data_IF_858153344998
#
_entry.id   IF_858153344998
#
_cell.length_a   1.000
_cell.length_b   1.000
_cell.length_c   1.000
_cell.angle_alpha   90.00
_cell.angle_beta   90.00
_cell.angle_gamma   90.00
#
_symmetry.space_group_name_H-M   'P 1'
#
loop_
_entity.id
_entity.type
_entity.pdbx_description
1 polymer ?
#
# COMPACT_ATOMS: atom_id res chain seq x y z
N UNK A 1 -27.78 -1.02 -7.34
CA UNK A 1 -26.82 -2.12 -7.79
C UNK A 1 -26.77 -1.52 -9.54
N UNK A 2 -27.84 -1.33 -10.09
CA UNK A 2 -27.66 -0.96 -11.59
C UNK A 2 -27.24 0.06 -11.89
N UNK A 3 -27.45 1.27 -11.35
CA UNK A 3 -26.36 2.27 -11.50
C UNK A 3 -25.39 2.30 -11.36
N UNK A 4 -24.63 1.00 -10.84
CA UNK A 4 -22.98 1.26 -10.57
C UNK A 4 -22.80 -0.54 -11.61
N UNK A 5 -23.78 -0.73 -12.74
CA UNK A 5 -23.08 -1.88 -13.90
C UNK A 5 -23.63 -3.08 -13.44
N UNK A 6 -23.96 -3.44 -12.19
CA UNK A 6 -24.19 -4.87 -11.49
C UNK A 6 -25.34 -5.45 -12.13
N UNK A 7 -25.01 -6.41 -13.01
CA UNK A 7 -26.46 -7.19 -13.08
C UNK A 7 -27.15 -7.89 -12.04
N UNK A 8 -26.60 -7.88 -10.88
CA UNK A 8 -27.72 -8.68 -9.62
C UNK A 8 -27.14 -7.88 -8.53
N UNK A 9 -27.82 -8.32 -7.79
CA UNK A 9 -27.42 -8.21 -6.07
C UNK A 9 -26.58 -8.84 -5.60
N UNK A 10 -26.56 -10.02 -6.13
CA UNK A 10 -25.79 -11.14 -5.71
C UNK A 10 -24.11 -10.30 -6.30
N UNK A 11 -23.96 -10.09 -6.88
CA UNK A 11 -22.53 -9.22 -7.38
C UNK A 11 -22.59 -7.88 -7.20
N UNK A 12 -23.53 -7.57 -6.87
CA UNK A 12 -23.35 -6.10 -5.65
C UNK A 12 -22.46 -6.40 -4.37
N UNK A 13 -23.44 -7.16 -3.69
CA UNK A 13 -22.69 -7.61 -2.19
C UNK A 13 -21.75 -8.00 -2.05
N UNK A 14 -21.11 -9.20 -3.33
CA UNK A 14 -19.80 -9.88 -3.08
C UNK A 14 -19.12 -8.61 -3.28
N UNK A 15 -19.17 -7.94 -4.31
CA UNK A 15 -18.17 -6.33 -5.02
C UNK A 15 -18.13 -5.89 -3.33
N UNK A 16 -19.12 -5.35 -2.94
CA UNK A 16 -19.34 -4.48 -1.72
C UNK A 16 -18.48 -4.73 -0.45
N UNK A 17 -19.01 -6.52 -0.37
CA UNK A 17 -18.08 -6.88 0.84
C UNK A 17 -16.90 -6.83 0.38
N UNK A 18 -16.35 -7.06 -1.02
CA UNK A 18 -14.94 -7.28 -1.13
C UNK A 18 -13.77 -5.96 -0.94
N UNK A 19 -14.34 -4.50 -1.10
CA UNK A 19 -14.14 -3.37 -1.12
C UNK A 19 -14.26 -3.03 0.34
N UNK A 20 -15.23 -3.23 1.06
CA UNK A 20 -16.09 -2.61 2.72
C UNK A 20 -16.19 -3.91 3.62
N UNK A 21 -15.28 -4.85 3.26
CA UNK A 21 -15.34 -5.96 4.07
C UNK A 21 -16.79 -6.50 5.22
N UNK A 22 -17.62 -5.97 4.96
CA UNK A 22 -19.10 -5.84 5.69
C UNK A 22 -20.29 -5.71 4.39
N UNK A 23 -21.48 -6.52 4.78
CA UNK A 23 -22.41 -6.28 3.75
C UNK A 23 -22.76 -4.94 3.90
N UNK A 24 -23.65 -4.12 2.69
CA UNK A 24 -23.85 -3.14 1.94
C UNK A 24 -25.57 -2.68 3.73
N UNK A 25 -26.13 -4.11 3.94
CA UNK A 25 -26.98 -3.54 4.94
C UNK A 25 -26.61 -2.81 6.17
N UNK A 26 -25.35 -3.74 6.43
CA UNK A 26 -24.83 -3.64 7.63
C UNK A 26 -23.76 -2.36 7.70
N UNK A 27 -23.49 -1.98 6.67
CA UNK A 27 -22.56 -0.72 6.48
C UNK A 27 -23.44 0.59 6.87
N UNK A 28 -24.75 0.24 5.90
CA UNK A 28 -25.63 1.34 6.10
C UNK A 28 -26.23 1.35 7.37
N UNK A 29 -26.24 0.67 8.44
CA UNK A 29 -27.24 0.43 9.57
C UNK A 29 -25.84 1.17 10.40
N UNK A 30 -24.30 0.62 10.17
CA UNK A 30 -23.53 1.47 11.12
C UNK A 30 -23.29 2.94 10.74
N UNK A 31 -23.99 3.81 10.06
CA UNK A 31 -23.84 5.45 9.79
C UNK A 31 -23.03 5.70 9.06
N UNK A 32 -22.51 4.61 8.98
CA UNK A 32 -21.09 5.25 7.55
C UNK A 32 -21.19 4.90 5.88
N UNK A 33 -20.80 6.53 5.72
CA UNK A 33 -21.07 7.18 4.50
C UNK A 33 -20.60 6.39 3.53
N UNK A 34 -21.39 5.84 2.64
CA UNK A 34 -20.40 5.36 1.41
C UNK A 34 -19.86 6.23 0.52
N UNK A 35 -18.79 6.58 0.51
CA UNK A 35 -17.55 6.82 -0.22
C UNK A 35 -17.64 6.50 -1.75
N UNK A 36 -18.53 7.72 -2.09
CA UNK A 36 -18.08 7.68 -3.36
C UNK A 36 -16.45 7.92 -4.13
N UNK A 37 -16.16 6.83 -4.29
CA UNK A 37 -14.29 6.97 -4.41
C UNK A 37 -13.57 8.00 -5.44
N UNK A 38 -14.84 8.24 -6.62
CA UNK A 38 -14.15 9.21 -7.81
C UNK A 38 -14.21 10.91 -7.13
N UNK A 39 -15.68 10.59 -6.38
CA UNK A 39 -15.54 12.10 -5.64
C UNK A 39 -14.48 12.16 -5.22
N UNK A 40 -14.20 11.22 -3.94
CA UNK A 40 -13.06 11.17 -2.81
C UNK A 40 -11.84 11.88 -3.33
N UNK A 41 -11.95 10.98 -4.60
CA UNK A 41 -10.40 11.04 -5.45
C UNK A 41 -10.42 12.65 -6.30
N UNK A 42 -11.44 12.88 -6.68
CA UNK A 42 -11.72 14.04 -7.51
C UNK A 42 -11.46 15.32 -6.62
N UNK A 43 -11.76 15.23 -5.09
CA UNK A 43 -11.87 16.42 -4.33
C UNK A 43 -10.86 16.58 -3.50
N UNK A 44 -9.79 15.58 -3.20
CA UNK A 44 -8.45 15.22 -2.28
C UNK A 44 -7.38 15.00 -3.48
N UNK A 45 -7.09 14.90 -4.62
CA UNK A 45 -6.23 14.69 -5.52
C UNK A 45 -5.12 15.90 -5.83
N UNK A 46 -5.39 16.69 -5.32
CA UNK A 46 -4.62 17.97 -5.40
C UNK A 46 -4.10 18.06 -3.98
N UNK A 47 -4.79 17.55 -3.08
CA UNK A 47 -3.73 17.48 -1.39
C UNK A 47 -2.57 16.42 -1.61
N UNK A 48 -2.20 15.72 -2.73
CA UNK A 48 -1.42 14.45 -2.66
C UNK A 48 -0.24 15.23 -3.47
N UNK A 49 1.15 15.70 -2.88
CA UNK A 49 2.18 15.69 -4.30
C UNK A 49 2.35 14.74 -5.04
N UNK A 50 2.63 14.09 -5.72
CA UNK A 50 3.47 13.51 -6.38
C UNK A 50 4.55 13.66 -7.46
N UNK A 51 5.64 13.00 -7.44
CA UNK A 51 7.14 12.63 -7.40
C UNK A 51 7.40 11.47 -7.96
N UNK A 52 8.40 11.87 -9.44
CA UNK A 52 9.36 10.50 -9.72
C UNK A 52 10.65 10.08 -8.87
N UNK A 53 11.19 9.41 -8.91
CA UNK A 53 12.29 9.34 -8.16
C UNK A 53 13.03 7.61 -8.43
N UNK A 54 14.17 7.59 -9.09
CA UNK A 54 15.11 6.18 -9.09
C UNK A 54 15.35 6.08 -7.96
N UNK A 55 14.98 5.10 -7.42
CA UNK A 55 15.67 4.82 -5.91
C UNK A 55 16.45 3.64 -5.94
N UNK A 56 17.35 3.20 -5.24
CA UNK A 56 18.30 2.03 -5.02
C UNK A 56 17.54 1.12 -4.02
N UNK A 57 17.93 0.02 -3.87
CA UNK A 57 17.38 -0.85 -3.06
C UNK A 57 17.59 -0.67 -1.64
N UNK A 58 16.38 -1.02 -1.22
CA UNK A 58 16.20 -1.17 0.26
C UNK A 58 16.03 -2.49 0.67
N UNK A 59 16.58 -2.58 2.30
CA UNK A 59 16.33 -3.48 3.01
C UNK A 59 15.37 -3.04 4.15
N UNK A 60 14.64 -4.06 4.53
CA UNK A 60 13.77 -3.69 5.83
C UNK A 60 13.30 -5.32 6.58
N UNK A 61 13.56 -4.83 8.13
CA UNK A 61 12.78 -6.05 9.08
C UNK A 61 12.15 -5.45 9.31
N UNK A 62 11.14 -6.35 10.43
CA UNK A 62 10.24 -6.26 10.81
C UNK A 62 9.15 -6.91 11.64
N UNK A 63 7.78 -6.85 12.13
CA UNK A 63 6.78 -8.10 12.37
C UNK A 63 5.40 -7.64 11.52
N UNK A 64 4.82 -8.75 11.33
CA UNK A 64 3.15 -8.44 11.12
C UNK A 64 2.17 -7.99 12.09
N UNK A 65 1.82 -6.67 11.97
CA UNK A 65 0.97 -5.84 12.93
C UNK A 65 -0.56 -6.36 13.04
N UNK A 66 -1.00 -7.31 11.75
CA UNK A 66 -2.51 -7.47 11.13
C UNK A 66 -2.34 -8.90 10.54
N UNK A 67 -2.49 -9.72 11.06
CA UNK A 67 -2.45 -10.65 10.04
C UNK A 67 -4.29 -11.14 9.74
N UNK A 68 -4.88 -10.19 9.77
CA UNK A 68 -6.74 -10.41 9.26
C UNK A 68 -7.51 -8.95 8.91
N UNK A 69 -7.76 -8.92 7.73
CA UNK A 69 -8.21 -7.36 7.31
C UNK A 69 -9.57 -7.52 7.77
N UNK A 70 -10.37 -8.47 8.49
CA UNK A 70 -11.97 -8.24 8.59
C UNK A 70 -12.08 -7.75 9.94
N UNK A 71 -11.06 -8.04 10.64
CA UNK A 71 -11.04 -7.34 12.42
C UNK A 71 -10.24 -6.26 13.00
N UNK A 72 -9.54 -6.19 11.79
CA UNK A 72 -8.71 -4.64 12.27
C UNK A 72 -8.79 -3.06 11.58
N UNK A 73 -8.35 -2.81 12.44
CA UNK A 73 -8.88 -1.07 11.88
C UNK A 73 -7.00 -0.63 11.10
N UNK A 74 -6.56 -1.06 10.76
CA UNK A 74 -5.19 -0.89 9.64
C UNK A 74 -4.84 0.81 10.32
N UNK A 75 -5.41 1.71 10.01
CA UNK A 75 -4.66 3.25 10.46
C UNK A 75 -4.58 3.07 12.17
N UNK A 76 -5.70 2.68 12.69
CA UNK A 76 -5.55 3.15 14.40
C UNK A 76 -4.12 2.06 14.65
N UNK A 77 -3.72 0.80 14.42
CA UNK A 77 -2.69 0.23 14.23
C UNK A 77 -1.58 0.50 14.14
N UNK A 78 -1.65 0.91 13.13
CA UNK A 78 -0.19 1.83 12.63
C UNK A 78 0.16 2.72 13.66
N UNK A 79 -1.06 3.70 13.83
CA UNK A 79 -0.89 4.57 14.60
C UNK A 79 -0.43 4.13 16.02
N UNK A 80 -0.95 3.47 16.62
CA UNK A 80 -0.08 2.59 17.79
C UNK A 80 1.02 2.37 17.30
N UNK A 81 1.85 1.61 16.38
CA UNK A 81 3.31 0.93 16.65
C UNK A 81 3.95 2.28 15.57
N UNK A 82 3.56 3.11 15.24
CA UNK A 82 4.22 4.70 15.54
C UNK A 82 4.33 5.10 16.83
N UNK A 83 3.81 5.69 17.16
CA UNK A 83 3.78 6.10 18.58
C UNK A 83 4.96 6.11 19.40
N UNK A 84 5.68 7.25 19.79
CA UNK A 84 7.30 6.93 19.83
C UNK A 84 7.40 6.27 21.97
N UNK A 85 6.15 6.52 21.94
CA UNK A 85 5.84 6.29 23.55
C UNK A 85 5.36 5.00 24.06
N UNK A 86 5.20 4.50 22.58
CA UNK A 86 4.42 2.87 22.57
C UNK A 86 5.81 1.43 22.91
N UNK A 87 5.59 0.68 23.64
CA UNK A 87 6.29 -0.14 23.81
C UNK A 87 6.59 -1.33 22.12
N UNK A 88 5.67 -0.80 21.37
CA UNK A 88 5.84 -1.67 20.52
C UNK A 88 6.90 -0.59 18.86
N UNK A 89 6.87 0.96 19.13
CA UNK A 89 7.80 1.28 18.57
C UNK A 89 9.12 1.61 19.12
N UNK A 90 9.87 0.92 20.14
CA UNK A 90 10.74 0.48 20.85
C UNK A 90 11.11 -0.73 20.29
N UNK A 91 10.27 -1.77 20.20
CA UNK A 91 10.78 -2.70 19.44
C UNK A 91 11.03 -2.75 18.04
N UNK A 92 10.20 -1.70 17.36
CA UNK A 92 10.79 -1.75 15.84
C UNK A 92 12.25 -1.15 16.26
N UNK A 93 12.73 0.33 17.24
CA UNK A 93 13.78 0.61 17.18
C UNK A 93 14.99 -0.39 17.29
N UNK A 94 14.90 -1.34 17.99
CA UNK A 94 15.59 -2.38 18.79
C UNK A 94 16.36 -3.29 17.88
N UNK A 95 15.49 -3.20 16.34
CA UNK A 95 16.01 -3.76 14.94
C UNK A 95 16.82 -3.20 14.34
N UNK A 96 17.32 -1.95 14.51
CA UNK A 96 18.27 -0.73 14.48
C UNK A 96 19.82 -0.82 15.14
N UNK A 97 19.06 -0.79 16.53
CA UNK A 97 19.99 -0.02 17.39
C UNK A 97 20.10 0.94 18.01
N UNK A 98 19.18 1.13 17.58
CA UNK A 98 18.95 2.91 17.56
C UNK A 98 17.60 3.15 18.31
N UNK A 99 17.75 4.48 19.16
CA UNK A 99 16.86 4.59 20.44
C UNK A 99 15.51 5.44 19.72
N UNK A 100 16.23 6.37 18.35
CA UNK A 100 15.58 7.13 17.66
C UNK A 100 15.23 6.84 16.37
N UNK A 101 14.09 6.65 16.06
CA UNK A 101 13.68 5.99 14.62
C UNK A 101 14.52 6.28 13.14
N UNK A 102 15.07 5.60 12.93
CA UNK A 102 14.45 5.55 11.32
C UNK A 102 13.48 5.12 10.30
N UNK A 103 13.38 5.44 9.13
CA UNK A 103 12.27 5.43 8.92
C UNK A 103 11.76 4.19 8.92
N UNK A 104 10.08 3.90 8.68
CA UNK A 104 9.55 2.90 8.69
C UNK A 104 8.93 2.51 7.58
N UNK A 105 9.04 1.55 6.94
CA UNK A 105 8.22 0.43 6.08
C UNK A 105 6.93 0.19 6.23
N UNK A 106 6.13 0.24 5.98
CA UNK A 106 5.23 -0.89 5.89
C UNK A 106 4.47 -1.41 4.51
N UNK A 107 4.40 -2.81 4.29
CA UNK A 107 4.09 -3.58 3.40
C UNK A 107 2.61 -4.32 3.51
N UNK A 108 2.32 -4.60 2.61
CA UNK A 108 0.76 -5.57 3.03
C UNK A 108 0.97 -6.73 1.55
N UNK A 109 0.88 -8.13 2.09
CA UNK A 109 0.84 -9.09 1.52
C UNK A 109 -0.44 -9.66 1.66
N UNK A 110 -1.27 -10.25 0.39
CA UNK A 110 -2.23 -10.74 0.10
C UNK A 110 -2.16 -12.78 -0.37
N UNK A 111 -2.49 -12.97 0.85
CA UNK A 111 -2.95 -14.32 0.26
C UNK A 111 -3.85 -15.03 0.97
N UNK A 112 -4.70 -15.38 -0.25
CA UNK A 112 -6.30 -15.76 -0.26
C UNK A 112 -6.99 -14.46 0.07
N UNK A 113 -7.70 -14.70 1.36
CA UNK A 113 -8.65 -14.06 2.28
C UNK A 113 -8.04 -13.54 3.44
N UNK A 114 -6.52 -13.59 3.47
CA UNK A 114 -6.02 -13.50 4.70
C UNK A 114 -4.87 -11.79 3.85
N UNK A 115 -4.69 -11.44 4.53
CA UNK A 115 -4.02 -9.92 4.62
C UNK A 115 -2.57 -10.09 5.58
N UNK A 116 -1.55 -9.82 5.49
CA UNK A 116 -0.19 -9.86 6.26
C UNK A 116 -0.03 -8.27 5.80
N UNK A 117 0.21 -7.80 7.26
CA UNK A 117 0.38 -6.29 6.90
C UNK A 117 1.22 -5.65 7.95
N UNK A 118 2.57 -6.06 7.56
CA UNK A 118 4.23 -5.80 7.96
C UNK A 118 4.99 -4.82 8.14
N UNK A 119 4.94 -4.29 9.59
CA UNK A 119 5.73 -3.25 9.44
C UNK A 119 7.24 -3.34 10.32
N UNK A 120 8.07 -2.11 9.57
CA UNK A 120 9.68 -2.64 10.21
C UNK A 120 10.24 -1.76 9.75
N UNK A 121 11.92 -1.13 10.00
CA UNK A 121 12.35 0.03 9.90
C UNK A 121 13.53 -0.29 8.50
N UNK A 122 14.03 0.50 7.98
CA UNK A 122 15.20 0.21 7.12
C UNK A 122 16.44 -0.23 7.78
N UNK A 123 16.95 -1.34 7.61
CA UNK A 123 17.97 -2.26 7.92
C UNK A 123 19.29 -1.84 7.01
N UNK A 124 20.27 -1.94 7.48
CA UNK A 124 22.01 -2.00 6.52
C UNK A 124 21.73 -3.33 5.99
N UNK A 125 21.97 -4.13 6.62
CA UNK A 125 21.86 -5.71 6.69
C UNK A 125 20.66 -6.40 7.35
N UNK A 126 21.26 -7.70 7.44
CA UNK A 126 19.89 -9.14 7.49
C UNK A 126 20.68 -9.63 8.88
N UNK A 127 22.12 -9.06 9.12
CA UNK A 127 23.12 -9.98 10.12
C UNK A 127 22.06 -9.97 11.27
N UNK A 128 22.55 -10.52 11.87
CA UNK A 128 22.05 -10.54 13.68
C UNK A 128 20.74 -10.26 14.02
N UNK A 129 19.61 -10.55 13.14
CA UNK A 129 18.33 -9.90 13.00
C UNK A 129 17.74 -11.18 14.14
N UNK A 130 16.56 -10.93 14.61
CA UNK A 130 15.63 -12.22 15.18
C UNK A 130 15.13 -12.81 13.89
N UNK A 131 15.17 -14.34 14.58
CA UNK A 131 14.55 -15.00 13.90
C UNK A 131 13.29 -15.09 13.31
N UNK A 132 12.50 -14.87 14.08
CA UNK A 132 11.19 -14.26 14.05
C UNK A 132 10.25 -12.77 13.39
N UNK A 133 11.88 -12.15 12.66
CA UNK A 133 11.79 -10.96 12.20
C UNK A 133 11.69 -11.14 10.28
N UNK A 134 10.40 -10.58 9.89
CA UNK A 134 10.16 -10.79 8.23
C UNK A 134 11.36 -9.74 8.02
N UNK A 135 12.48 -10.32 6.50
CA UNK A 135 12.96 -9.73 6.12
C UNK A 135 12.59 -9.56 4.96
N UNK A 136 12.64 -8.18 4.16
CA UNK A 136 12.02 -7.76 3.16
C UNK A 136 13.56 -6.69 2.31
N UNK A 137 13.35 -7.30 0.92
CA UNK A 137 14.04 -6.35 -0.47
C UNK A 137 13.55 -6.07 -1.08
N UNK A 138 13.47 -4.45 -1.21
CA UNK A 138 12.57 -3.60 -2.03
C UNK A 138 13.43 -3.47 -3.34
N UNK A 139 12.94 -4.08 -4.19
CA UNK A 139 14.09 -4.10 -5.35
C UNK A 139 14.15 -2.15 -5.92
N UNK A 140 15.53 -1.71 -6.24
CA UNK A 140 15.84 -0.25 -7.02
C UNK A 140 14.97 -0.35 -7.96
N UNK A 141 15.15 0.62 -8.52
CA UNK A 141 14.04 1.27 -9.92
C UNK A 141 12.90 2.55 -9.75
N UNK A 142 12.41 2.87 -10.76
CA UNK A 142 11.10 3.65 -10.65
C UNK A 142 10.19 3.73 -10.00
N UNK A 143 10.12 4.90 -8.68
CA UNK A 143 8.84 4.80 -8.19
C UNK A 143 8.24 6.52 -8.23
N UNK A 144 6.92 6.31 -8.64
CA UNK A 144 5.84 7.17 -8.34
C UNK A 144 5.65 8.03 -6.42
N UNK A 145 6.17 8.50 -6.23
CA UNK A 145 5.81 8.77 -4.70
C UNK A 145 4.93 10.35 -4.54
N UNK A 146 4.19 9.23 -3.60
CA UNK A 146 2.82 10.26 -2.98
C UNK A 146 2.97 11.05 -1.56
N UNK A 147 3.13 11.94 -1.71
CA UNK A 147 3.52 12.98 0.11
C UNK A 147 2.35 13.76 0.32
N UNK A 148 1.12 13.77 1.44
CA UNK A 148 0.61 14.56 1.86
C UNK A 148 0.70 15.88 2.42
N UNK A 149 0.08 16.60 2.02
CA UNK A 149 0.55 18.63 2.02
C UNK A 149 -0.04 18.50 4.18
N UNK A 150 -0.20 17.49 4.34
CA UNK A 150 -0.50 17.21 6.11
C UNK A 150 0.66 16.92 6.62
N UNK A 151 1.14 16.87 7.78
CA UNK A 151 2.17 16.52 8.37
C UNK A 151 1.73 15.43 9.48
N UNK A 152 2.27 14.39 10.04
CA UNK A 152 1.81 13.28 10.21
C UNK A 152 1.72 13.65 12.11
N UNK A 153 0.79 13.70 12.32
CA UNK A 153 0.80 13.58 14.07
C UNK A 153 0.43 12.14 14.06
N UNK A 154 0.04 12.27 15.22
CA UNK A 154 -0.42 10.52 15.60
C UNK A 154 -1.89 10.51 15.65
N UNK A 155 -2.40 11.60 15.83
CA UNK A 155 -3.87 12.18 15.50
C UNK A 155 -4.41 12.23 14.09
N UNK A 156 -3.38 12.63 13.31
CA UNK A 156 -4.04 12.57 11.70
C UNK A 156 -3.20 11.57 11.11
N UNK A 157 -2.50 10.93 11.37
CA UNK A 157 -2.09 9.84 11.14
C UNK A 157 -3.60 8.70 10.50
N UNK A 158 -3.89 8.05 10.76
CA UNK A 158 -5.35 7.65 10.47
C UNK A 158 -6.51 8.62 9.48
N UNK A 159 -6.35 9.05 9.36
CA UNK A 159 -6.75 10.13 7.97
C UNK A 159 -5.76 10.26 7.16
N UNK A 160 -4.58 10.40 7.16
CA UNK A 160 -3.74 10.67 6.32
C UNK A 160 -3.34 8.96 5.18
N UNK A 161 -3.36 7.64 5.93
CA UNK A 161 -3.48 6.84 5.85
C UNK A 161 -4.49 6.17 4.75
N UNK A 162 -6.00 6.04 5.14
CA UNK A 162 -6.99 6.78 4.94
C UNK A 162 -6.72 7.47 3.64
N UNK A 163 -6.83 8.45 3.32
CA UNK A 163 -6.51 8.99 2.33
C UNK A 163 -6.12 8.89 1.26
N UNK A 164 -4.63 8.57 1.33
CA UNK A 164 -3.48 7.56 0.24
C UNK A 164 -4.57 6.52 0.07
N UNK A 165 -5.03 5.12 1.00
CA UNK A 165 -5.39 4.14 0.44
C UNK A 165 -6.71 4.71 -0.64
N UNK A 166 -7.52 5.59 -0.74
CA UNK A 166 -8.35 5.89 -1.39
C UNK A 166 -8.28 6.59 -2.79
N UNK A 167 -7.50 7.60 -2.24
CA UNK A 167 -6.89 8.56 -3.49
C UNK A 167 -5.91 7.52 -4.69
N UNK A 168 -4.65 7.31 -4.10
CA UNK A 168 -3.62 6.70 -4.50
C UNK A 168 -3.95 5.18 -5.18
N UNK A 169 -4.87 3.99 -4.11
CA UNK A 169 -4.21 2.83 -4.66
C UNK A 169 -6.25 2.93 -5.13
N UNK A 170 -7.27 3.50 -5.38
CA UNK A 170 -8.20 3.34 -5.79
C UNK A 170 -8.44 4.12 -7.07
N UNK A 171 -7.78 5.45 -6.90
CA UNK A 171 -7.89 6.68 -8.08
C UNK A 171 -6.61 6.42 -8.80
N UNK A 172 -5.31 7.43 -8.52
CA UNK A 172 -4.39 7.06 -9.33
C UNK A 172 -4.13 5.90 -10.24
N UNK A 173 -3.86 4.78 -9.24
CA UNK A 173 -3.12 3.59 -9.75
C UNK A 173 -4.33 2.99 -11.43
N UNK A 174 -5.35 2.94 -10.54
CA UNK A 174 -6.71 2.70 -11.80
C UNK A 174 -6.36 3.62 -12.84
N UNK A 175 -6.25 4.75 -12.66
CA UNK A 175 -6.12 5.67 -14.23
C UNK A 175 -4.39 5.30 -15.03
N UNK A 176 -3.56 5.02 -13.77
CA UNK A 176 -2.16 5.17 -14.69
C UNK A 176 -1.25 3.27 -14.58
N UNK A 177 -2.54 2.68 -14.90
CA UNK A 177 -2.40 1.05 -14.91
C UNK A 177 -1.04 0.34 -15.93
N UNK A 178 -0.86 1.12 -16.97
CA UNK A 178 0.07 0.96 -18.26
C UNK A 178 1.09 1.70 -17.66
N UNK A 179 1.52 2.53 -16.73
CA UNK A 179 2.46 2.66 -16.23
C UNK A 179 2.97 1.92 -14.78
N UNK A 180 2.48 0.74 -14.50
CA UNK A 180 3.15 0.07 -13.81
C UNK A 180 3.98 -0.79 -13.66
N UNK A 181 4.69 -1.14 -12.51
CA UNK A 181 5.70 -2.48 -12.54
C UNK A 181 5.07 -3.02 -11.70
N UNK A 182 4.73 -4.31 -12.18
CA UNK A 182 3.98 -5.18 -11.25
C UNK A 182 4.80 -6.45 -10.39
N UNK A 183 6.09 -6.33 -10.66
CA UNK A 183 7.38 -6.78 -10.68
C UNK A 183 7.44 -6.52 -9.20
N UNK A 184 7.60 -5.13 -9.10
CA UNK A 184 8.30 -4.58 -8.13
C UNK A 184 6.91 -4.54 -6.84
N UNK A 185 7.29 -4.07 -5.98
CA UNK A 185 6.40 -3.54 -4.02
C UNK A 185 6.19 -2.34 -4.33
N UNK A 186 4.56 -1.99 -4.02
CA UNK A 186 4.14 -0.85 -3.24
C UNK A 186 4.32 -1.28 -1.79
N UNK A 187 5.01 0.22 -0.98
CA UNK A 187 5.22 0.47 -0.37
C UNK A 187 5.06 1.45 0.60
N UNK A 188 4.62 1.80 1.90
CA UNK A 188 4.39 3.04 2.65
C UNK A 188 5.87 3.33 3.82
N UNK A 189 6.17 4.46 3.46
CA UNK A 189 7.28 4.94 4.41
C UNK A 189 7.01 6.30 4.95
N UNK A 190 7.24 5.90 6.74
CA UNK A 190 7.11 6.46 7.74
C UNK A 190 8.26 7.01 8.28
N UNK A 191 8.40 8.57 7.52
CA UNK A 191 9.28 9.43 8.69
C UNK A 191 8.91 10.22 10.07
N UNK A 192 9.66 10.57 10.55
CA UNK A 192 9.14 11.49 11.87
C UNK A 192 7.81 12.42 11.85
N UNK A 193 7.95 13.02 10.40
CA UNK A 193 6.80 13.88 9.99
C UNK A 193 5.74 13.40 9.07
N UNK A 194 6.41 12.53 7.91
CA UNK A 194 5.48 12.44 7.17
C UNK A 194 4.87 10.85 6.72
N UNK A 195 4.17 10.50 6.07
CA UNK A 195 3.84 9.41 5.29
C UNK A 195 3.68 9.64 4.00
N UNK A 196 4.64 8.32 3.09
CA UNK A 196 4.65 8.36 1.72
C UNK A 196 4.16 7.18 1.34
N UNK A 197 3.64 7.28 0.04
CA UNK A 197 3.05 6.47 -0.37
C UNK A 197 4.47 5.59 -1.72
N UNK A 198 4.68 4.45 -1.75
CA UNK A 198 5.43 4.28 -2.87
C UNK A 198 5.15 3.14 -3.64
N UNK A 199 4.66 3.71 -5.27
CA UNK A 199 4.14 2.67 -6.18
C UNK A 199 4.94 2.55 -7.13
N UNK A 200 5.39 1.48 -7.60
CA UNK A 200 6.74 1.37 -8.64
C UNK A 200 5.63 1.34 -10.13
N UNK A 201 6.84 1.99 -10.91
CA UNK A 201 6.33 2.58 -12.17
C UNK A 201 7.39 2.24 -13.29
N UNK A 202 7.09 1.93 -14.66
CA UNK A 202 7.98 0.92 -15.68
C UNK A 202 9.17 2.49 -15.60
N UNK A 203 10.22 2.12 -16.51
CA UNK A 203 10.47 3.16 -16.99
C UNK A 203 10.25 4.03 -17.86
N UNK A 204 10.15 5.28 -18.47
CA UNK A 204 9.60 6.00 -19.41
C UNK A 204 10.23 5.49 -20.87
N UNK A 205 9.97 4.27 -21.60
CA UNK A 205 11.10 4.25 -22.99
C UNK A 205 10.57 2.75 -23.22
N UNK A 206 10.43 1.90 -22.05
CA UNK A 206 10.84 0.16 -22.99
C UNK A 206 8.91 -0.41 -23.27
N UNK A 207 8.10 0.51 -23.23
CA UNK A 207 6.62 0.18 -23.37
C UNK A 207 6.41 -0.06 -25.05
N UNK A 208 7.22 -0.22 -25.85
CA UNK A 208 7.15 -0.29 -27.34
C UNK A 208 7.52 -1.58 -27.80
N UNK A 209 8.19 -2.39 -27.53
CA UNK A 209 8.72 -3.67 -28.02
C UNK A 209 8.68 -4.89 -27.46
N UNK A 210 8.02 -5.11 -26.49
CA UNK A 210 7.55 -6.74 -25.85
C UNK A 210 6.45 -7.22 -25.84
N UNK A 211 5.79 -6.54 -26.61
CA UNK A 211 4.40 -6.77 -27.41
C UNK A 211 4.50 -7.61 -28.80
N UNK A 212 5.87 -7.57 -29.35
CA UNK A 212 5.95 -8.14 -30.65
C UNK A 212 6.11 -9.50 -30.87
N UNK A 213 7.23 -10.24 -29.56
CA UNK A 213 8.12 -11.14 -29.84
C UNK A 213 7.15 -12.76 -29.37
N UNK A 214 6.08 -11.89 -28.54
CA UNK A 214 4.61 -13.43 -28.26
C UNK A 214 4.14 -13.96 -29.80
N UNK A 215 4.08 -13.36 -30.65
CA UNK A 215 3.36 -13.84 -32.01
C UNK A 215 4.65 -14.62 -32.55
N UNK A 216 5.80 -14.77 -32.74
CA UNK A 216 6.93 -15.30 -33.60
C UNK A 216 7.18 -16.88 -32.63
N UNK A 217 6.41 -16.76 -31.73
CA UNK A 217 7.36 -18.24 -31.26
C UNK A 217 5.81 -19.21 -31.23
N UNK A 218 4.82 -19.19 -31.90
CA UNK A 218 3.65 -19.63 -32.20
C UNK A 218 3.55 -20.34 -33.73
N UNK A 219 4.68 -19.43 -34.77
CA UNK A 219 5.12 -19.75 -36.10
C UNK A 219 5.53 -20.58 -36.18
N UNK A 220 6.78 -21.26 -35.91
CA UNK A 220 7.91 -22.27 -35.29
C UNK A 220 7.66 -23.98 -35.08
N UNK A 221 6.75 -23.99 -34.51
CA UNK A 221 6.38 -25.24 -33.93
C UNK A 221 5.46 -26.10 -34.73
N UNK A 222 4.70 -25.95 -36.41
CA UNK A 222 4.34 -26.39 -37.57
C UNK A 222 5.43 -26.34 -38.71
N UNK A 223 6.31 -26.73 -38.40
CA UNK A 223 6.95 -27.38 -39.82
C UNK A 223 7.75 -28.91 -39.47
#
# INVERSE_FOLDING_TARGET
GKEYGFCSRNGFDKAFRRVFYTSPAKYARAGAKVVNLDRYYSEYKDKIKISYIDMDEIKMAGWTIIANRREADIPAQLAFWLDEHSPQYRKLNALTGEEKGRDKIALWYQEKENIEYILGPIVESFDNLPEDAFQVTIAAGRYAVFESDQENDMENLPETVRMFARCVLYGWIREHRDELSLQRLTFERYTSQKMYLYVPVSEKGTGGNERKDEKNFEKQSEK
#
